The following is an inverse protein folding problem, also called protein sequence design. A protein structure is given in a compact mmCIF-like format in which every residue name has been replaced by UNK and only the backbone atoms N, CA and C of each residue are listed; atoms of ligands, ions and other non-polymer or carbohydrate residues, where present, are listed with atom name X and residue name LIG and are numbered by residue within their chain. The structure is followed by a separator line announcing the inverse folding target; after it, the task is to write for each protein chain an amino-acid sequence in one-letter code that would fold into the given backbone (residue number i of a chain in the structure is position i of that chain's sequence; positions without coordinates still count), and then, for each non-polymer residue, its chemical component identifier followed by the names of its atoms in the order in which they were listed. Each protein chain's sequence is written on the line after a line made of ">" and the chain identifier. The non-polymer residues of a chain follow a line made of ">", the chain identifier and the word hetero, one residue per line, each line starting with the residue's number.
data_IF_734762079313
#
_entry.id   IF_734762079313
#
_cell.length_a   1.000
_cell.length_b   1.000
_cell.length_c   1.000
_cell.angle_alpha   90.00
_cell.angle_beta   90.00
_cell.angle_gamma   90.00
#
_symmetry.space_group_name_H-M   'P 1'
#
loop_
_entity.id
_entity.type
_entity.pdbx_description
1 polymer ?
#
# COMPACT_ATOMS: atom_id res chain seq x y z
N UNK A 1 39.08 -8.27 5.43
CA UNK A 1 38.40 -7.40 4.41
C UNK A 1 37.36 -7.94 4.51
N UNK A 2 36.31 -7.79 5.52
CA UNK A 2 34.85 -8.30 6.18
C UNK A 2 34.08 -7.06 4.83
N UNK A 3 33.36 -7.83 4.07
CA UNK A 3 32.56 -7.53 2.77
C UNK A 3 31.49 -5.95 3.32
N UNK A 4 32.11 -5.29 2.05
CA UNK A 4 31.43 -3.79 2.23
C UNK A 4 30.46 -4.22 0.89
N UNK A 5 30.08 -5.04 -0.03
CA UNK A 5 29.27 -5.49 -0.42
C UNK A 5 27.87 -6.01 0.52
N UNK A 6 27.93 -6.55 1.62
CA UNK A 6 27.22 -7.14 2.11
C UNK A 6 26.31 -6.06 3.08
N UNK A 7 27.07 -4.93 3.26
CA UNK A 7 26.81 -3.60 4.35
C UNK A 7 25.64 -3.11 3.23
N UNK A 8 26.50 -2.70 1.83
CA UNK A 8 25.36 -1.94 0.77
C UNK A 8 24.35 -2.87 0.35
N UNK A 9 24.42 -4.00 0.13
CA UNK A 9 23.24 -5.52 0.00
C UNK A 9 22.37 -5.02 1.02
N UNK A 10 22.90 -5.10 2.03
CA UNK A 10 21.78 -5.04 3.58
C UNK A 10 20.80 -3.67 3.34
N UNK A 11 21.96 -2.41 3.78
CA UNK A 11 21.18 -0.80 3.50
C UNK A 11 20.63 -0.77 2.19
N UNK A 12 20.61 -1.50 1.42
CA UNK A 12 19.37 -1.23 -0.03
C UNK A 12 18.31 -2.69 0.39
N UNK A 13 18.50 -3.60 1.07
CA UNK A 13 17.12 -4.07 1.75
C UNK A 13 16.61 -3.58 2.57
N UNK A 14 16.62 -2.90 3.72
CA UNK A 14 16.33 -2.10 4.86
C UNK A 14 15.49 -1.20 3.86
N UNK A 15 16.08 -0.16 3.14
CA UNK A 15 15.49 0.67 2.08
C UNK A 15 14.38 0.01 1.37
N UNK A 16 14.31 -1.29 0.75
CA UNK A 16 13.38 -1.59 0.08
C UNK A 16 12.09 -1.79 0.89
N UNK A 17 12.42 -1.96 1.99
CA UNK A 17 11.30 -2.94 3.24
C UNK A 17 10.80 -2.05 3.34
N UNK A 18 11.65 -0.63 3.82
CA UNK A 18 10.70 0.41 4.71
C UNK A 18 10.03 1.06 3.87
N UNK A 19 10.80 1.43 2.17
CA UNK A 19 9.62 1.93 1.42
C UNK A 19 8.47 1.13 0.89
N UNK A 20 8.24 -0.25 1.00
CA UNK A 20 7.05 -1.31 0.69
C UNK A 20 6.08 -0.89 2.01
N UNK A 21 6.93 -1.43 3.14
CA UNK A 21 6.03 -1.24 4.70
C UNK A 21 5.14 0.59 4.41
N UNK A 22 6.15 1.85 4.19
CA UNK A 22 5.24 2.73 4.22
C UNK A 22 4.62 3.01 3.39
N UNK A 23 4.27 2.12 2.40
CA UNK A 23 3.51 2.06 0.96
C UNK A 23 2.03 1.42 1.62
N UNK A 24 2.26 0.34 1.87
CA UNK A 24 1.52 -0.93 2.26
C UNK A 24 0.85 0.33 3.20
N UNK A 25 1.52 0.93 4.58
CA UNK A 25 0.24 1.63 5.83
C UNK A 25 0.03 2.30 5.03
N UNK A 26 0.54 3.17 4.40
CA UNK A 26 0.09 4.43 3.59
C UNK A 26 -1.46 4.35 2.64
N UNK A 27 -1.45 3.19 1.98
CA UNK A 27 -2.55 2.83 1.46
C UNK A 27 -3.82 2.13 2.44
N UNK A 28 -3.33 1.58 3.60
CA UNK A 28 -4.61 1.40 4.43
C UNK A 28 -5.29 2.16 5.09
N UNK A 29 -4.32 3.44 5.73
CA UNK A 29 -5.19 4.77 5.88
C UNK A 29 -5.40 5.67 5.00
N UNK A 30 -5.00 5.71 3.74
CA UNK A 30 -5.65 6.11 2.63
C UNK A 30 -7.16 5.19 2.41
N UNK A 31 -7.42 3.96 2.08
CA UNK A 31 -8.36 3.27 2.32
C UNK A 31 -9.21 3.66 3.35
N UNK A 32 -8.85 3.70 4.37
CA UNK A 32 -9.90 3.97 5.81
C UNK A 32 -10.36 5.22 5.99
N UNK A 33 -9.28 6.41 5.38
CA UNK A 33 -9.82 7.63 5.85
C UNK A 33 -11.15 7.93 4.64
N UNK A 34 -10.69 7.30 3.58
CA UNK A 34 -12.08 7.75 2.42
C UNK A 34 -13.36 6.67 2.50
N UNK A 35 -13.48 5.78 3.58
CA UNK A 35 -15.07 5.20 4.24
C UNK A 35 -15.14 5.90 5.64
N UNK A 36 -14.34 6.62 6.09
CA UNK A 36 -14.52 7.43 7.20
C UNK A 36 -15.28 8.48 6.26
N UNK A 37 -14.92 8.91 5.33
CA UNK A 37 -15.11 10.41 4.78
C UNK A 37 -16.49 9.70 3.77
N UNK A 38 -17.63 8.44 4.03
CA UNK A 38 -18.38 7.74 3.61
C UNK A 38 -18.34 8.04 1.70
N UNK A 39 -17.09 7.34 1.60
CA UNK A 39 -16.71 7.29 -0.42
C UNK A 39 -17.44 5.89 -0.27
N UNK A 40 -17.98 5.41 -1.49
CA UNK A 40 -18.28 3.79 -1.91
C UNK A 40 -16.89 3.35 -2.32
N UNK A 41 -17.13 2.15 -2.49
CA UNK A 41 -16.54 1.15 -2.75
C UNK A 41 -15.50 1.18 -4.25
N UNK A 42 -16.12 1.89 -5.18
CA UNK A 42 -15.73 2.20 -6.44
C UNK A 42 -15.23 3.37 -6.32
N UNK A 43 -15.00 4.45 -6.21
CA UNK A 43 -14.15 5.81 -5.77
C UNK A 43 -13.14 5.47 -5.34
N UNK A 44 -13.17 4.72 -4.31
CA UNK A 44 -11.88 4.36 -3.60
C UNK A 44 -10.95 3.67 -4.68
N UNK A 45 -11.72 2.84 -5.69
CA UNK A 45 -10.37 1.74 -6.17
C UNK A 45 -9.80 2.75 -7.37
N UNK A 46 -11.10 3.50 -7.98
CA UNK A 46 -10.33 4.64 -8.92
C UNK A 46 -9.27 5.92 -7.75
N UNK A 47 -9.60 6.09 -7.24
CA UNK A 47 -8.71 6.94 -5.81
C UNK A 47 -7.14 6.10 -6.34
N UNK A 48 -7.25 4.74 -5.81
CA UNK A 48 -5.98 3.80 -5.92
C UNK A 48 -5.47 3.52 -7.03
N UNK A 49 -6.37 3.41 -7.92
CA UNK A 49 -5.68 3.14 -9.51
C UNK A 49 -4.88 4.88 -9.85
N UNK A 50 -5.34 5.88 -9.75
CA UNK A 50 -5.03 6.92 -10.05
C UNK A 50 -3.94 7.47 -9.54
N UNK A 51 -3.79 7.40 -8.28
CA UNK A 51 -2.64 7.69 -7.09
C UNK A 51 -1.46 7.01 -7.11
N UNK A 52 -1.89 5.68 -6.71
CA UNK A 52 -0.75 4.79 -6.61
C UNK A 52 -0.66 3.64 -7.30
N UNK A 53 -0.98 4.30 -8.71
CA UNK A 53 -0.64 3.67 -9.54
C UNK A 53 -0.68 1.70 -9.84
N UNK A 54 -1.64 1.70 -8.88
CA UNK A 54 -2.18 0.38 -9.01
C UNK A 54 -2.91 -0.22 -9.82
N UNK A 55 -2.67 -1.70 -10.17
CA UNK A 55 -3.66 -2.11 -11.22
C UNK A 55 -5.43 -2.27 -10.55
N UNK A 56 -6.33 -2.12 -11.56
CA UNK A 56 -7.39 -1.85 -10.60
C UNK A 56 -7.76 -3.03 -10.19
N UNK A 57 -7.18 -4.72 -10.85
CA UNK A 57 -7.25 -5.55 -10.26
C UNK A 57 -7.03 -5.44 -8.25
N UNK A 58 -5.66 -5.17 -8.27
CA UNK A 58 -5.08 -5.20 -7.12
C UNK A 58 -5.69 -4.04 -6.01
N UNK A 59 -6.15 -3.05 -6.63
CA UNK A 59 -6.69 -1.77 -6.14
C UNK A 59 -8.03 -2.42 -5.39
N UNK A 60 -9.00 -3.32 -5.97
CA UNK A 60 -10.28 -4.24 -5.85
C UNK A 60 -10.25 -4.90 -4.83
N UNK A 61 -8.87 -5.84 -5.22
CA UNK A 61 -8.69 -6.78 -3.56
C UNK A 61 -8.38 -6.15 -2.58
N UNK A 62 -7.89 -4.90 -2.66
CA UNK A 62 -7.62 -4.43 -1.64
C UNK A 62 -8.38 -3.54 -0.97
N UNK A 63 -9.64 -3.11 -1.30
CA UNK A 63 -10.83 -2.72 -0.73
C UNK A 63 -11.79 -3.23 -0.44
N UNK A 64 -11.73 -4.52 -1.25
CA UNK A 64 -12.17 -5.92 -0.37
C UNK A 64 -12.02 -6.23 0.71
N UNK A 65 -10.65 -6.24 1.20
CA UNK A 65 -10.02 -6.70 2.50
C UNK A 65 -10.36 -5.75 3.30
N UNK A 66 -10.93 -4.90 3.14
CA UNK A 66 -11.06 -3.44 4.60
C UNK A 66 -12.54 -3.16 4.29
N UNK A 67 -13.58 -3.49 3.01
CA UNK A 67 -15.14 -3.54 3.57
C UNK A 67 -16.08 -4.66 3.85
N UNK A 68 -15.07 -6.21 3.39
CA UNK A 68 -15.31 -7.07 3.91
C UNK A 68 -15.64 -6.91 5.03
N UNK A 69 -14.30 -6.50 6.49
CA UNK A 69 -14.26 -6.55 7.67
C UNK A 69 -15.20 -5.62 8.30
N UNK A 70 -15.81 -5.43 7.91
CA UNK A 70 -16.64 -4.17 8.37
C UNK A 70 -18.60 -4.34 7.98
N UNK A 71 -19.10 -5.53 7.62
CA UNK A 71 -20.03 -6.30 7.96
C UNK A 71 -20.00 -7.40 8.53
#
# INVERSE_FOLDING_TARGET
>A
MKDVRDRKAREKYVRMEGEKEGFEKGMEIFILDNLEEGKNRQQIVEKLVSRFKLSEKDAIMLVDKYTDRQQ
#
